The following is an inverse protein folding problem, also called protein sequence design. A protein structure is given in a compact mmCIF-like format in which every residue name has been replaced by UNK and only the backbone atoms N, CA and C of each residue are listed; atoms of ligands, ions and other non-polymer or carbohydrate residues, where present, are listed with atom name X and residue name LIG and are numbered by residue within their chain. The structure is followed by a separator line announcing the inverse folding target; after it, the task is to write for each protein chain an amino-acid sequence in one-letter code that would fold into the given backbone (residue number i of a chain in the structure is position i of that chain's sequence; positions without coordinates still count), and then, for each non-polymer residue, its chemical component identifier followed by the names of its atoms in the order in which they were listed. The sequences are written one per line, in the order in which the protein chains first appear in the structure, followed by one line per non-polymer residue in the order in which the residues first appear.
data_IF_500975748819
#
_entry.id   IF_500975748819
#
_cell.length_a   1.000
_cell.length_b   1.000
_cell.length_c   1.000
_cell.angle_alpha   90.00
_cell.angle_beta   90.00
_cell.angle_gamma   90.00
#
_symmetry.space_group_name_H-M   'P 1'
#
loop_
_entity.id
_entity.type
_entity.pdbx_description
1 polymer ?
#
# COMPACT_ATOMS: atom_id res chain seq x y z
N UNK A 1 -16.21 13.85 -2.63
CA UNK A 1 -15.17 13.74 -3.62
C UNK A 1 -13.76 13.14 -2.27
N UNK A 2 -13.44 12.10 -2.48
CA UNK A 2 -12.77 10.81 -1.54
C UNK A 2 -11.21 11.48 -1.82
N UNK A 3 -10.48 12.13 -0.63
CA UNK A 3 -9.75 12.80 -1.28
C UNK A 3 -8.64 12.08 -0.12
N UNK A 4 -7.12 11.43 -0.31
CA UNK A 4 -5.84 10.99 -0.26
C UNK A 4 -4.91 11.48 -0.24
N UNK A 5 -4.69 12.07 0.95
CA UNK A 5 -3.19 12.76 1.74
C UNK A 5 -1.84 12.03 2.13
N UNK A 6 -1.35 11.83 1.58
CA UNK A 6 0.10 11.37 1.85
C UNK A 6 1.18 12.14 2.78
N UNK A 7 1.13 11.10 3.34
CA UNK A 7 1.83 11.81 4.81
C UNK A 7 3.75 11.49 4.40
N UNK A 8 3.89 10.36 4.17
CA UNK A 8 4.86 9.97 3.64
C UNK A 8 5.47 9.00 2.39
N UNK A 9 5.84 9.03 1.66
CA UNK A 9 6.55 8.42 0.60
C UNK A 9 8.28 8.17 0.73
N UNK A 10 7.95 6.85 0.25
CA UNK A 10 9.67 6.30 0.47
C UNK A 10 10.14 6.42 -1.24
N UNK A 11 11.17 6.59 -1.70
CA UNK A 11 11.16 6.12 -2.91
C UNK A 11 12.21 5.26 -2.81
N UNK A 12 13.11 4.61 -1.80
CA UNK A 12 13.99 3.20 -1.74
C UNK A 12 13.06 1.82 -1.10
N UNK A 13 11.99 2.51 -0.50
CA UNK A 13 10.97 1.12 -0.53
C UNK A 13 9.98 0.86 -1.59
N UNK A 14 9.35 2.17 -2.51
CA UNK A 14 8.56 2.59 -3.59
C UNK A 14 7.42 2.43 -2.86
N UNK A 15 6.82 3.13 -1.73
CA UNK A 15 5.59 3.08 -1.32
C UNK A 15 5.44 4.47 -0.47
N UNK A 16 4.39 4.72 -0.74
CA UNK A 16 3.68 6.07 0.21
C UNK A 16 2.57 5.25 1.66
N UNK A 17 2.90 6.29 3.03
CA UNK A 17 1.45 6.28 3.61
C UNK A 17 0.81 7.79 3.90
N UNK A 18 -0.47 7.41 3.94
CA UNK A 18 -1.61 8.88 4.16
C UNK A 18 -2.53 8.50 4.64
N UNK A 19 -3.33 9.70 4.74
CA UNK A 19 -4.93 9.44 5.69
C UNK A 19 -5.71 9.86 4.61
N UNK A 20 -6.93 9.38 4.57
CA UNK A 20 -7.81 9.63 4.03
C UNK A 20 -8.85 11.10 4.52
N UNK A 21 -8.76 11.41 4.39
CA UNK A 21 -9.44 12.87 4.70
C UNK A 21 -10.85 12.86 5.13
N UNK A 22 -11.80 12.22 4.92
CA UNK A 22 -13.12 12.20 4.80
C UNK A 22 -13.56 11.44 6.30
N UNK A 23 -12.72 10.03 6.12
CA UNK A 23 -13.28 9.21 6.71
C UNK A 23 -12.05 8.58 7.81
N UNK A 24 -10.91 9.39 8.07
CA UNK A 24 -10.12 9.51 8.86
C UNK A 24 -9.40 8.14 8.65
N UNK A 25 -9.30 7.31 7.35
CA UNK A 25 -9.09 6.02 7.50
C UNK A 25 -7.02 5.80 7.37
N UNK A 26 -6.37 5.32 7.76
CA UNK A 26 -4.45 5.30 7.13
C UNK A 26 -4.72 4.15 6.71
N UNK A 27 -3.60 4.49 5.58
CA UNK A 27 -3.54 3.76 3.66
C UNK A 27 -2.07 3.36 3.86
N UNK A 28 -1.83 2.58 3.25
CA UNK A 28 -0.01 2.36 2.49
C UNK A 28 -0.81 2.40 1.17
N UNK A 29 0.05 2.86 0.21
CA UNK A 29 0.28 2.73 -1.34
C UNK A 29 1.51 2.20 -1.53
N UNK A 30 0.96 1.52 -2.66
CA UNK A 30 1.88 0.23 -3.39
C UNK A 30 2.27 0.56 -4.19
N UNK A 31 2.95 1.27 -6.00
CA UNK A 31 2.91 0.50 -7.01
C UNK A 31 3.42 -0.67 -7.11
N UNK A 32 2.50 -1.21 -7.85
CA UNK A 32 2.37 -2.51 -8.12
C UNK A 32 2.88 -2.78 -9.55
N UNK A 33 3.50 -3.00 -10.09
CA UNK A 33 3.89 -3.05 -11.69
C UNK A 33 4.67 -3.96 -12.14
N UNK A 34 4.59 -4.61 -13.24
CA UNK A 34 5.90 -6.00 -13.74
C UNK A 34 6.40 -5.27 -14.83
N UNK A 35 6.65 -3.89 -14.89
CA UNK A 35 6.69 -3.37 -15.75
C UNK A 35 6.27 -3.24 -16.88
N UNK A 36 5.04 -3.54 -17.14
CA UNK A 36 4.20 -3.28 -18.65
C UNK A 36 2.77 -2.82 -18.24
N UNK A 37 2.26 -3.14 -16.57
CA UNK A 37 1.20 -2.81 -15.65
C UNK A 37 1.13 -1.74 -14.62
N UNK A 38 1.05 -0.50 -14.51
CA UNK A 38 1.48 0.32 -13.40
C UNK A 38 0.52 0.64 -12.83
N UNK A 39 -0.39 -0.32 -11.64
CA UNK A 39 -1.51 0.00 -10.93
C UNK A 39 -0.65 -0.07 -9.29
N UNK A 40 -1.66 1.04 -8.55
CA UNK A 40 -1.54 1.53 -7.17
C UNK A 40 -2.00 0.43 -6.07
N UNK A 41 -1.53 -0.51 -5.96
CA UNK A 41 -2.24 -1.57 -4.24
C UNK A 41 -2.57 -0.67 -3.44
N UNK A 42 -3.75 0.12 -2.56
CA UNK A 42 -3.94 0.52 -1.24
C UNK A 42 -4.52 -0.34 -0.36
N UNK A 43 -3.81 -0.75 0.77
CA UNK A 43 -3.82 -1.69 1.54
C UNK A 43 -4.23 -0.57 3.17
N UNK A 44 -5.07 -0.60 3.92
CA UNK A 44 -6.11 -0.06 5.56
C UNK A 44 -4.61 -0.62 5.99
N UNK A 45 -4.83 0.42 6.97
CA UNK A 45 -3.84 0.46 8.13
C UNK A 45 -4.22 1.05 9.33
N UNK A 46 -4.16 0.04 10.59
CA UNK A 46 -4.24 0.63 11.90
C UNK A 46 -3.84 2.02 12.14
N UNK A 47 -4.30 2.23 13.12
CA UNK A 47 -3.61 3.73 13.71
C UNK A 47 -1.89 2.99 14.33
N UNK A 48 -1.38 2.03 14.86
CA UNK A 48 -0.75 1.52 14.86
C UNK A 48 0.49 0.88 14.09
N UNK A 49 0.02 0.38 12.95
CA UNK A 49 0.96 0.19 12.16
C UNK A 49 1.08 2.06 11.42
N UNK A 50 0.26 2.58 10.94
CA UNK A 50 0.73 4.10 10.34
C UNK A 50 1.72 4.46 11.43
N UNK A 51 1.56 4.59 12.74
CA UNK A 51 2.41 5.42 13.81
C UNK A 51 3.79 4.61 13.47
N UNK A 52 3.85 3.03 13.20
CA UNK A 52 5.08 2.48 13.75
C UNK A 52 5.91 2.55 12.40
N UNK A 53 5.30 2.80 10.80
CA UNK A 53 5.84 3.16 9.51
C UNK A 53 6.23 4.12 9.60
N UNK A 54 5.75 5.14 10.24
CA UNK A 54 6.26 6.60 9.81
C UNK A 54 7.62 6.79 11.05
N UNK A 55 7.98 5.71 12.39
CA UNK A 55 8.90 5.85 12.95
C UNK A 55 9.96 4.78 12.45
N UNK A 56 9.63 3.17 11.68
CA UNK A 56 10.37 2.25 11.43
C UNK A 56 9.83 2.06 10.17
N UNK A 57 11.01 2.58 9.27
CA UNK A 57 10.76 2.28 7.67
C UNK A 57 11.41 0.66 7.54
N UNK A 58 11.73 0.03 7.70
CA UNK A 58 12.50 -1.19 7.98
C UNK A 58 10.88 -2.20 8.08
N UNK A 59 10.12 -1.92 9.31
CA UNK A 59 9.19 -2.46 8.94
C UNK A 59 7.96 -2.48 8.06
N UNK A 60 8.01 -1.12 7.64
CA UNK A 60 7.02 -0.78 6.64
C UNK A 60 7.87 -1.51 5.24
N UNK A 61 8.80 -1.01 5.17
CA UNK A 61 9.93 -2.74 3.81
C UNK A 61 9.16 -3.97 3.78
N UNK A 62 9.46 -4.31 4.81
CA UNK A 62 9.00 -5.86 5.27
C UNK A 62 7.65 -6.20 4.92
N UNK A 63 6.46 -5.15 5.68
CA UNK A 63 5.41 -5.31 4.83
C UNK A 63 4.84 -5.07 3.68
N UNK A 64 5.43 -4.02 2.71
CA UNK A 64 5.79 -4.19 1.54
C UNK A 64 6.37 -5.28 0.93
N UNK A 65 6.93 -5.65 0.98
CA UNK A 65 7.59 -6.77 0.31
C UNK A 65 6.98 -8.21 0.78
N UNK A 66 6.54 -8.11 1.79
CA UNK A 66 5.08 -9.31 1.96
C UNK A 66 3.81 -9.05 1.31
N UNK A 67 3.34 -8.18 1.26
CA UNK A 67 2.11 -7.47 -0.08
C UNK A 67 2.52 -8.13 -1.12
N UNK A 68 3.91 -7.22 -1.94
CA UNK A 68 4.48 -8.06 -2.98
C UNK A 68 4.46 -9.70 -3.46
N UNK A 69 4.61 -9.91 -2.37
CA UNK A 69 4.78 -11.80 -2.28
C UNK A 69 3.06 -12.45 -2.07
N UNK A 70 2.07 -11.52 -2.48
CA UNK A 70 0.94 -11.51 -2.76
C UNK A 70 0.23 -12.08 -0.86
N UNK A 71 1.35 -12.30 -0.47
CA UNK A 71 0.90 -12.63 1.52
C UNK A 71 -0.33 -12.33 2.25
N UNK A 72 -0.28 -11.02 1.72
CA UNK A 72 -1.65 -9.99 2.27
C UNK A 72 -2.77 -10.08 1.36
N UNK A 73 -3.17 -10.42 0.45
CA UNK A 73 -4.01 -10.15 -0.63
C UNK A 73 -5.46 -9.81 0.55
N UNK A 74 -5.41 -10.42 1.26
CA UNK A 74 -6.48 -10.45 2.20
C UNK A 74 -7.30 -8.91 3.13
N UNK A 75 -6.00 -8.00 2.98
CA UNK A 75 -6.17 -6.69 3.44
C UNK A 75 -6.15 -5.75 2.25
N UNK A 76 -6.47 -6.16 1.08
CA UNK A 76 -6.41 -5.36 -0.07
C UNK A 76 -7.79 -4.23 0.06
N UNK A 77 -8.06 -3.27 -0.20
CA UNK A 77 -8.76 -2.42 0.23
C UNK A 77 -9.60 -2.37 -1.17
N UNK A 78 -8.55 -2.64 -2.80
CA UNK A 78 -9.26 -2.84 -3.35
C UNK A 78 -8.74 -4.40 -4.19
N UNK A 79 -9.46 -5.09 -4.10
CA UNK A 79 -9.69 -6.29 -4.68
C UNK A 79 -9.49 -6.50 -6.10
N UNK A 80 -8.41 -6.56 -7.03
CA UNK A 80 -7.81 -6.10 -8.33
C UNK A 80 -9.21 -7.06 -8.71
N UNK A 81 -9.92 -6.40 -9.98
CA UNK A 81 -10.42 -7.43 -10.51
C UNK A 81 -10.20 -8.32 -11.08
N UNK A 82 -11.11 -9.55 -11.39
CA UNK A 82 -10.69 -10.81 -11.90
C UNK A 82 -9.57 -11.00 -12.92
N UNK A 83 -9.11 -9.94 -13.72
CA UNK A 83 -8.37 -10.25 -14.69
C UNK A 83 -6.70 -9.91 -14.04
N UNK A 84 -6.59 -10.62 -12.63
CA UNK A 84 -4.88 -10.04 -12.19
C UNK A 84 -4.11 -10.89 -13.42
N UNK A 85 -3.53 -10.75 -14.17
CA UNK A 85 -2.68 -11.28 -15.44
C UNK A 85 -1.49 -12.28 -14.38
N UNK A 86 -1.88 -13.58 -15.44
CA UNK A 86 -1.00 -14.57 -14.92
C UNK A 86 0.71 -14.42 -15.90
N UNK A 87 1.46 -13.93 -14.68
CA UNK A 87 2.86 -14.30 -15.53
C UNK A 87 3.12 -14.92 -16.70
N UNK A 88 3.93 -14.59 -17.50
CA UNK A 88 5.19 -14.99 -18.31
C UNK A 88 6.48 -14.23 -18.08
#
# INVERSE_FOLDING_TARGET
MVNFQDTFFSKDGLYSIGVESTSGWYYASIPVGDGVLDYEEYYELTQHQYGEFLRDSSAAIALVRACRRREHDGLLLQRPGGNRGTSV
#
